data_IF_966701616917
#
_entry.id   IF_966701616917
#
_cell.length_a   1.000
_cell.length_b   1.000
_cell.length_c   1.000
_cell.angle_alpha   90.00
_cell.angle_beta   90.00
_cell.angle_gamma   90.00
#
_symmetry.space_group_name_H-M   'P 1'
#
loop_
_entity.id
_entity.type
_entity.pdbx_description
1 polymer ?
#
# COMPACT_ATOMS: atom_id res chain seq x y z
N UNK A 1 14.96 -1.66 2.62
CA UNK A 1 14.20 -3.09 2.40
C UNK A 1 12.73 -2.30 3.03
N UNK A 2 11.96 -1.77 2.33
CA UNK A 2 10.30 -1.87 2.58
C UNK A 2 9.53 -3.73 3.11
N UNK A 3 8.88 -3.65 3.98
CA UNK A 3 8.25 -4.63 4.62
C UNK A 3 6.94 -4.65 4.00
N UNK A 4 6.63 -4.47 2.86
CA UNK A 4 5.24 -3.91 2.86
C UNK A 4 4.51 -5.73 2.54
N UNK A 5 4.96 -5.71 1.81
CA UNK A 5 4.61 -7.52 1.49
C UNK A 5 4.03 -8.38 2.93
N UNK A 6 4.19 -8.08 4.22
CA UNK A 6 3.95 -8.22 5.26
C UNK A 6 2.43 -8.48 5.45
N UNK A 7 2.02 -6.84 5.31
CA UNK A 7 0.40 -6.45 5.04
C UNK A 7 -0.54 -7.92 4.77
N UNK A 8 0.00 -8.77 3.64
CA UNK A 8 -0.58 -9.64 3.68
C UNK A 8 -1.02 -10.44 4.36
N UNK A 9 0.31 -10.97 4.97
CA UNK A 9 0.40 -12.27 5.72
C UNK A 9 -0.32 -11.68 6.85
N UNK A 10 -0.60 -10.14 7.51
CA UNK A 10 -1.31 -10.22 8.70
C UNK A 10 -2.57 -9.87 8.53
N UNK A 11 -3.38 -9.62 7.31
CA UNK A 11 -4.64 -9.38 6.72
C UNK A 11 -5.28 -11.08 6.89
N UNK A 12 -4.23 -12.21 6.10
CA UNK A 12 -4.76 -13.52 6.45
C UNK A 12 -4.90 -13.97 7.58
N UNK A 13 -4.04 -13.64 8.49
CA UNK A 13 -4.27 -14.16 9.91
C UNK A 13 -5.13 -13.48 10.55
N UNK A 14 -5.66 -12.02 10.63
CA UNK A 14 -6.27 -11.39 11.01
C UNK A 14 -7.86 -11.96 10.58
N UNK A 15 -7.79 -12.77 9.66
CA UNK A 15 -8.72 -13.50 9.03
C UNK A 15 -9.23 -14.47 9.32
N UNK A 16 -8.23 -15.40 9.28
CA UNK A 16 -8.83 -16.64 10.08
C UNK A 16 -9.08 -16.46 11.63
N UNK A 17 -8.23 -15.47 12.17
CA UNK A 17 -8.56 -15.65 13.30
C UNK A 17 -10.52 -15.32 13.73
N UNK A 18 -10.75 -14.28 13.14
CA UNK A 18 -12.02 -13.90 13.02
C UNK A 18 -13.35 -15.05 12.02
N UNK A 19 -12.78 -15.92 11.07
CA UNK A 19 -12.81 -16.47 10.93
C UNK A 19 -12.52 -18.28 10.44
N UNK A 20 -12.23 -18.73 11.52
CA UNK A 20 -11.42 -19.97 11.33
C UNK A 20 -11.89 -21.30 10.19
N UNK A 21 -12.84 -21.48 10.05
CA UNK A 21 -13.34 -22.00 9.13
C UNK A 21 -13.51 -21.66 7.24
N UNK A 22 -12.70 -20.69 7.80
CA UNK A 22 -13.11 -20.06 5.88
C UNK A 22 -11.63 -20.29 5.08
N UNK A 23 -11.52 -20.48 4.05
CA UNK A 23 -10.78 -20.82 3.11
C UNK A 23 -10.39 -19.30 2.53
N UNK A 24 -9.54 -18.81 2.96
CA UNK A 24 -9.13 -17.22 2.84
C UNK A 24 -8.73 -17.61 0.82
N UNK A 25 -9.78 -16.76 0.46
CA UNK A 25 -9.33 -16.28 -0.94
C UNK A 25 -9.47 -14.83 -1.32
N UNK A 26 -9.01 -14.13 -2.65
CA UNK A 26 -8.47 -12.87 -2.51
C UNK A 26 -9.79 -12.45 -3.51
N UNK A 27 -10.75 -12.80 -3.89
CA UNK A 27 -11.29 -12.47 -4.93
C UNK A 27 -12.78 -11.09 -4.17
N UNK A 28 -12.61 -10.85 -3.39
CA UNK A 28 -13.16 -10.08 -2.29
C UNK A 28 -12.26 -8.81 -2.04
N UNK A 29 -11.16 -8.86 -1.75
CA UNK A 29 -9.98 -8.02 -1.81
C UNK A 29 -9.36 -7.50 -2.69
N UNK A 30 -8.88 -5.63 -2.42
CA UNK A 30 -8.65 -4.95 -3.21
C UNK A 30 -6.78 -5.53 -3.51
N UNK A 31 -6.38 -5.85 -2.78
CA UNK A 31 -4.89 -6.23 -2.96
C UNK A 31 -5.24 -7.53 -3.92
N UNK A 32 -3.99 -7.23 -4.85
CA UNK A 32 -3.43 -8.69 -5.72
C UNK A 32 -2.38 -9.35 -4.67
N UNK A 33 -3.38 -10.62 -4.21
CA UNK A 33 -2.38 -11.15 -3.02
C UNK A 33 -1.25 -12.55 -3.86
N UNK A 34 -1.49 -12.42 -5.24
CA UNK A 34 -0.51 -13.10 -6.05
C UNK A 34 1.28 -12.51 -6.54
N UNK A 35 1.10 -11.15 -5.93
CA UNK A 35 2.06 -10.97 -6.30
C UNK A 35 2.82 -9.64 -5.39
N UNK A 36 4.18 -9.71 -5.41
CA UNK A 36 4.86 -9.58 -4.46
C UNK A 36 4.96 -7.58 -4.31
N UNK A 37 4.40 -7.16 -2.95
CA UNK A 37 4.23 -5.67 -2.98
C UNK A 37 5.26 -4.51 -3.09
N UNK A 38 6.37 -5.47 -2.03
CA UNK A 38 7.61 -4.42 -2.24
C UNK A 38 8.21 -4.71 -3.80
N UNK A 39 8.42 -5.74 -4.59
CA UNK A 39 8.31 -5.93 -5.97
C UNK A 39 7.99 -4.57 -6.71
N UNK A 40 6.25 -4.62 -6.87
CA UNK A 40 5.34 -3.98 -7.12
C UNK A 40 5.62 -2.39 -6.41
N UNK A 41 6.20 -2.18 -5.66
CA UNK A 41 6.25 -0.47 -5.35
C UNK A 41 7.56 -0.48 -5.80
N UNK A 42 8.87 -0.64 -5.80
CA UNK A 42 9.96 -0.54 -6.46
C UNK A 42 9.86 -0.24 -8.09
N UNK A 43 9.05 -1.02 -8.32
CA UNK A 43 8.79 -1.23 -10.20
C UNK A 43 8.35 -0.16 -10.20
N UNK A 44 7.25 0.72 -9.58
CA UNK A 44 6.17 1.56 -9.46
C UNK A 44 7.13 2.90 -9.53
N UNK A 45 7.83 2.88 -8.62
CA UNK A 45 8.71 4.48 -8.02
C UNK A 45 9.77 4.44 -9.15
N UNK A 46 10.76 3.40 -9.29
CA UNK A 46 11.42 3.39 -10.64
C UNK A 46 10.76 4.01 -11.82
N UNK A 47 9.54 3.60 -12.06
CA UNK A 47 9.02 4.20 -13.40
C UNK A 47 8.88 5.19 -13.36
N UNK A 48 8.27 6.27 -12.13
CA UNK A 48 7.87 7.19 -11.54
C UNK A 48 9.29 8.07 -11.98
N UNK A 49 10.19 7.64 -10.79
CA UNK A 49 11.89 8.55 -11.18
C UNK A 49 12.25 8.70 -12.57
N UNK A 50 11.80 7.65 -13.83
CA UNK A 50 12.44 7.61 -15.22
C UNK A 50 11.78 9.00 -15.60
N UNK A 51 10.47 8.72 -15.34
CA UNK A 51 9.25 10.01 -16.01
C UNK A 51 10.20 11.28 -15.56
N UNK A 52 10.30 11.49 -14.47
CA UNK A 52 10.56 12.73 -13.65
C UNK A 52 12.14 12.49 -14.62
N UNK A 53 13.25 11.89 -14.19
CA UNK A 53 14.15 12.44 -15.15
C UNK A 53 14.22 12.96 -16.58
N UNK A 54 13.63 11.94 -17.17
CA UNK A 54 13.28 12.28 -18.79
C UNK A 54 12.11 13.82 -18.76
N UNK A 55 11.85 14.46 -17.76
CA UNK A 55 11.05 15.78 -17.51
C UNK A 55 12.05 16.73 -17.22
N UNK A 56 13.11 16.58 -16.42
CA UNK A 56 14.03 17.03 -16.07
C UNK A 56 15.08 17.11 -17.39
N UNK A 57 15.45 16.55 -18.04
CA UNK A 57 16.47 16.42 -18.62
C UNK A 57 15.43 17.45 -20.22
N UNK A 58 14.10 17.05 -20.85
CA UNK A 58 14.06 17.29 -21.94
C UNK A 58 13.80 18.97 -21.46
N UNK A 59 13.36 19.50 -19.96
CA UNK A 59 13.03 20.99 -20.10
C UNK A 59 15.00 21.56 -20.22
N UNK A 60 15.74 20.52 -19.79
CA UNK A 60 17.59 21.41 -19.91
C UNK A 60 17.95 21.90 -21.32
N UNK A 61 16.88 20.72 -22.18
CA UNK A 61 17.08 20.92 -23.50
C UNK A 61 15.97 21.73 -24.55
N UNK A 62 14.94 22.23 -23.89
CA UNK A 62 14.05 23.01 -24.39
C UNK A 62 12.87 22.03 -25.21
N UNK A 63 13.23 20.87 -24.89
CA UNK A 63 12.36 20.47 -25.75
C UNK A 63 11.12 20.01 -25.05
N UNK A 64 10.03 20.88 -25.30
CA UNK A 64 8.70 20.89 -24.46
C UNK A 64 7.81 19.79 -25.01
N UNK A 65 7.80 19.04 -26.15
CA UNK A 65 7.03 18.16 -26.33
C UNK A 65 7.73 16.92 -25.40
N UNK A 66 8.73 16.68 -25.82
CA UNK A 66 9.20 15.32 -24.68
C UNK A 66 8.90 15.54 -23.22
N UNK A 67 9.10 16.98 -22.57
CA UNK A 67 8.81 17.21 -21.46
C UNK A 67 7.06 17.29 -20.93
N UNK A 68 6.18 18.04 -21.95
CA UNK A 68 4.61 17.19 -21.47
C UNK A 68 4.20 15.84 -21.78
N UNK A 69 4.77 15.01 -22.40
CA UNK A 69 4.73 13.49 -23.20
C UNK A 69 5.38 12.96 -21.16
N UNK A 70 6.66 13.60 -20.84
CA UNK A 70 6.74 12.92 -19.67
C UNK A 70 6.10 13.22 -18.37
N UNK A 71 5.54 14.17 -18.26
CA UNK A 71 4.57 14.55 -17.34
C UNK A 71 3.24 14.02 -17.52
N UNK A 72 2.77 13.75 -18.50
CA UNK A 72 1.73 12.57 -18.73
C UNK A 72 2.00 11.31 -18.32
N UNK A 73 3.37 10.75 -18.35
CA UNK A 73 3.61 9.77 -17.88
C UNK A 73 3.89 9.40 -16.46
N UNK A 74 4.13 10.48 -15.93
CA UNK A 74 4.82 10.73 -14.59
C UNK A 74 3.53 10.83 -13.52
N UNK A 75 2.20 11.75 -14.16
CA UNK A 75 1.04 11.53 -13.66
C UNK A 75 0.49 10.33 -13.72
N UNK A 76 0.55 9.49 -14.21
CA UNK A 76 -0.11 8.34 -14.83
C UNK A 76 0.77 7.25 -13.69
N UNK A 77 1.63 7.33 -13.20
CA UNK A 77 2.31 6.85 -12.06
C UNK A 77 2.12 6.64 -11.07
N UNK A 78 2.55 7.84 -10.56
CA UNK A 78 1.17 9.06 -9.63
C UNK A 78 0.04 8.57 -8.87
N UNK A 79 -0.61 8.21 -10.13
CA UNK A 79 -1.94 7.65 -9.92
C UNK A 79 -2.20 6.36 -9.49
N UNK A 80 -0.88 5.22 -10.29
CA UNK A 80 -0.44 3.88 -10.22
C UNK A 80 -0.18 3.75 -8.30
N UNK A 81 0.37 4.23 -8.17
CA UNK A 81 1.26 4.75 -6.63
C UNK A 81 0.14 4.81 -5.55
N UNK A 82 -0.58 5.75 -5.36
CA UNK A 82 -1.78 6.67 -5.15
C UNK A 82 -3.02 5.25 -4.86
N UNK A 83 -3.33 4.59 -6.17
CA UNK A 83 -4.31 3.01 -5.91
C UNK A 83 -3.53 2.47 -5.01
N UNK A 84 -2.34 2.03 -5.13
CA UNK A 84 -1.55 0.97 -4.25
C UNK A 84 -1.87 1.08 -3.04
N UNK A 85 -1.62 2.40 -2.33
CA UNK A 85 -1.63 2.14 -1.16
C UNK A 85 -3.37 2.42 -0.71
N UNK A 86 -4.31 3.12 -1.86
CA UNK A 86 -5.38 2.85 -1.80
C UNK A 86 -6.30 1.48 -1.76
N UNK A 87 -5.36 0.63 -1.79
CA UNK A 87 -5.65 -0.42 -2.27
C UNK A 87 -5.41 -1.83 -0.64
N UNK A 88 -4.27 -1.27 -0.46
CA UNK A 88 -3.61 -1.79 1.16
C UNK A 88 -4.39 -1.20 2.16
N UNK A 89 -5.34 0.13 1.71
CA UNK A 89 -5.50 0.85 3.08
C UNK A 89 -7.58 0.26 3.36
N UNK A 90 -7.68 -0.09 1.99
CA UNK A 90 -9.02 -0.90 2.16
C UNK A 90 -9.48 -1.90 2.49
N UNK A 91 -8.12 -2.79 2.30
CA UNK A 91 -7.73 -4.20 3.01
C UNK A 91 -7.87 -4.25 4.64
N UNK A 92 -7.12 -3.01 4.64
CA UNK A 92 -6.58 -3.08 6.08
C UNK A 92 -8.40 -3.18 6.96
N UNK A 93 -8.75 -2.03 6.27
CA UNK A 93 -9.94 -1.46 6.73
C UNK A 93 -11.18 -2.40 6.75
N UNK A 94 -11.23 -2.98 5.74
CA UNK A 94 -12.29 -4.19 5.30
C UNK A 94 -11.70 -5.44 7.06
N UNK A 95 -10.52 -5.75 6.81
CA UNK A 95 -10.27 -6.91 8.05
C UNK A 95 -9.69 -5.91 9.32
N UNK A 96 -9.93 -4.87 9.68
CA UNK A 96 -9.83 -4.56 11.37
C UNK A 96 -12.18 -4.06 11.59
N UNK A 97 -12.42 -3.46 10.70
CA UNK A 97 -13.58 -2.84 10.84
C UNK A 97 -14.63 -3.73 9.84
N UNK A 98 -14.34 -4.49 8.86
CA UNK A 98 -15.27 -5.32 8.12
C UNK A 98 -16.52 -5.86 8.92
N UNK A 99 -17.32 -5.96 8.64
CA UNK A 99 -18.52 -7.37 9.20
C UNK A 99 -18.34 -8.69 9.81
N UNK A 100 -18.22 -8.91 10.76
CA UNK A 100 -18.12 -10.23 11.74
C UNK A 100 -16.29 -10.22 11.68
N UNK A 101 -15.53 -9.34 11.66
CA UNK A 101 -14.29 -8.82 12.26
C UNK A 101 -14.72 -9.57 13.96
N UNK A 102 -13.58 -9.97 14.84
CA UNK A 102 -13.86 -10.51 16.52
C UNK A 102 -12.83 -9.34 17.14
N UNK A 103 -12.43 -7.95 16.97
CA UNK A 103 -11.33 -7.08 16.94
C UNK A 103 -12.67 -6.32 18.02
N UNK A 104 -11.92 -6.03 19.02
CA UNK A 104 -12.67 -4.91 20.48
C UNK A 104 -12.76 -3.62 19.67
N UNK A 105 -13.14 -2.59 19.95
CA UNK A 105 -13.01 -1.29 19.75
C UNK A 105 -11.69 -1.16 21.04
N UNK A 106 -11.65 0.13 20.75
CA UNK A 106 -10.30 0.41 21.52
C UNK A 106 -10.73 1.48 22.66
N UNK A 107 -10.64 1.26 23.89
CA UNK A 107 -10.52 2.31 24.88
C UNK A 107 -9.88 3.34 24.78
N UNK A 108 -11.16 4.54 25.60
CA UNK A 108 -10.53 5.72 25.64
C UNK A 108 -9.63 5.77 26.94
N UNK A 109 -8.23 6.19 26.30
CA UNK A 109 -7.24 6.29 27.44
C UNK A 109 -6.41 4.84 26.87
N UNK A 110 -6.73 4.10 25.90
CA UNK A 110 -5.46 2.95 25.95
C UNK A 110 -4.53 3.17 24.99
N UNK A 111 -3.27 2.50 26.25
CA UNK A 111 -2.23 2.93 26.36
C UNK A 111 -1.08 1.02 25.41
N UNK A 112 -0.58 1.17 24.22
CA UNK A 112 -0.01 0.20 23.98
C UNK A 112 0.68 -0.11 25.38
N UNK A 113 1.03 -1.84 25.85
CA UNK A 113 1.69 -2.12 26.83
C UNK A 113 3.01 -2.11 26.48
N UNK A 114 4.00 -2.10 27.46
CA UNK A 114 5.54 -1.76 27.11
C UNK A 114 6.36 -3.07 26.87
N UNK A 115 5.85 -4.74 26.98
CA UNK A 115 6.14 -5.63 26.56
C UNK A 115 6.39 -5.76 25.06
N UNK A 116 5.69 -4.78 24.41
CA UNK A 116 5.59 -4.79 22.82
C UNK A 116 6.78 -3.74 22.54
N UNK A 117 7.41 -2.82 23.21
CA UNK A 117 8.64 -2.35 22.43
C UNK A 117 8.05 -0.82 21.81
N UNK A 118 6.94 -0.71 21.57
CA UNK A 118 6.42 0.04 20.72
C UNK A 118 7.01 1.59 20.79
N UNK A 119 7.65 2.29 19.99
CA UNK A 119 8.13 3.60 19.75
C UNK A 119 7.19 4.54 20.45
N UNK A 120 6.97 5.23 21.82
CA UNK A 120 6.32 6.30 23.03
C UNK A 120 6.69 7.28 21.99
N UNK A 121 6.74 7.37 20.74
CA UNK A 121 6.78 8.59 20.28
C UNK A 121 5.38 9.61 19.69
N UNK A 122 4.56 9.16 20.86
CA UNK A 122 3.21 10.15 20.48
C UNK A 122 2.97 10.70 22.31
#
# INVERSE_FOLDING_TARGET
MSNINKVKELIINLEKYSFPESDFNDSGWSIDYQINLDNRLNEELLRLYNDLNLLSDSLKNNDLITAKCALIYARMKALDLSNFFLNIYEDIEKAGWGEGNKLPDVPEGYKIPDCYQYPSDK
#
